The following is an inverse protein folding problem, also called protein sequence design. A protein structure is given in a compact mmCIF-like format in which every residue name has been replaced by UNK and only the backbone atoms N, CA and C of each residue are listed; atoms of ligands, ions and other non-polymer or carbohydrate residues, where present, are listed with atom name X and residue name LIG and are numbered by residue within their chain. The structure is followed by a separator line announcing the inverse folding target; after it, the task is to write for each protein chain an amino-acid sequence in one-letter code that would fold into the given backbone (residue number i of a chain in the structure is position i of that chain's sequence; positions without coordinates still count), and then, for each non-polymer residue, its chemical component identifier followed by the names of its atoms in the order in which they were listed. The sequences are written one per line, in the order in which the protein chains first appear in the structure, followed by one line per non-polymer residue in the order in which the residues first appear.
data_IF_836733809576
#
_entry.id   IF_836733809576
#
_cell.length_a   1.000
_cell.length_b   1.000
_cell.length_c   1.000
_cell.angle_alpha   90.00
_cell.angle_beta   90.00
_cell.angle_gamma   90.00
#
_symmetry.space_group_name_H-M   'P 1'
#
loop_
_entity.id
_entity.type
_entity.pdbx_description
1 polymer ?
#
# COMPACT_ATOMS: atom_id res chain seq x y z
N UNK A 1 18.15 -20.26 1.24
CA UNK A 1 17.21 -19.36 1.93
C UNK A 1 17.24 -17.96 0.33
N UNK A 2 15.43 -17.86 0.04
CA UNK A 2 15.17 -17.20 -0.80
C UNK A 2 15.31 -15.60 -0.57
N UNK A 3 16.15 -15.01 -1.33
CA UNK A 3 16.31 -13.40 -0.97
C UNK A 3 15.14 -12.65 -1.58
N UNK A 4 14.50 -11.48 -1.09
CA UNK A 4 13.51 -11.04 -1.93
C UNK A 4 14.06 -10.28 -2.41
N UNK A 5 12.87 -9.95 -3.63
CA UNK A 5 13.03 -8.89 -4.48
C UNK A 5 12.30 -7.53 -3.95
N UNK A 6 13.23 -6.44 -3.79
CA UNK A 6 12.90 -5.40 -3.36
C UNK A 6 12.66 -4.11 -4.63
N UNK A 7 11.79 -3.91 -4.56
CA UNK A 7 10.77 -2.14 -5.34
C UNK A 7 11.04 -1.17 -4.34
N UNK A 8 12.05 -0.37 -4.75
CA UNK A 8 11.78 0.67 -3.54
C UNK A 8 11.40 2.11 -5.03
N UNK A 9 10.84 3.04 -4.31
CA UNK A 9 9.85 4.05 -5.01
C UNK A 9 10.47 5.15 -4.07
N UNK A 10 10.75 6.27 -5.54
CA UNK A 10 11.25 7.55 -4.83
C UNK A 10 10.32 8.59 -5.97
N UNK A 11 9.53 9.39 -5.13
CA UNK A 11 8.51 10.29 -5.48
C UNK A 11 9.46 11.56 -6.07
N UNK A 12 9.63 11.90 -7.76
CA UNK A 12 9.91 13.35 -7.72
C UNK A 12 8.95 13.90 -8.55
N UNK A 13 7.90 14.99 -7.81
CA UNK A 13 7.17 15.71 -8.25
C UNK A 13 6.03 14.66 -8.54
N UNK A 14 5.22 15.02 -9.98
CA UNK A 14 4.89 14.15 -10.89
C UNK A 14 5.26 12.53 -11.52
N UNK A 15 6.80 12.64 -11.31
CA UNK A 15 7.58 11.41 -11.93
C UNK A 15 7.96 10.47 -10.40
N UNK A 16 7.72 9.17 -10.90
CA UNK A 16 8.32 8.12 -10.16
C UNK A 16 9.29 7.68 -10.86
N UNK A 17 10.29 7.43 -9.50
CA UNK A 17 11.49 6.28 -9.88
C UNK A 17 11.41 5.13 -9.14
N UNK A 18 11.25 4.06 -9.75
CA UNK A 18 11.40 2.47 -9.46
C UNK A 18 12.73 1.74 -9.42
N UNK A 19 12.82 1.35 -8.27
CA UNK A 19 14.61 1.01 -8.11
C UNK A 19 13.73 -0.90 -7.84
N UNK A 20 14.62 -1.70 -8.40
CA UNK A 20 14.19 -2.96 -8.68
C UNK A 20 15.67 -3.54 -8.35
N UNK A 21 15.76 -4.15 -7.10
CA UNK A 21 16.74 -5.08 -6.16
C UNK A 21 16.57 -6.41 -6.64
N UNK A 22 17.32 -7.67 -6.69
CA UNK A 22 16.90 -8.83 -6.45
C UNK A 22 18.16 -9.62 -7.69
N UNK A 23 18.58 -11.02 -6.98
CA UNK A 23 19.66 -11.78 -7.16
C UNK A 23 20.56 -11.04 -8.13
N UNK A 24 21.44 -10.51 -6.92
CA UNK A 24 22.43 -9.78 -7.32
C UNK A 24 22.13 -8.83 -8.88
N UNK A 25 21.27 -8.43 -9.39
CA UNK A 25 20.60 -6.95 -9.85
C UNK A 25 19.80 -5.69 -9.54
N UNK A 26 20.15 -4.98 -10.03
CA UNK A 26 19.27 -3.65 -9.81
C UNK A 26 19.07 -3.26 -11.06
N UNK A 27 17.82 -3.24 -11.43
CA UNK A 27 16.88 -2.33 -12.49
C UNK A 27 15.80 -1.26 -12.05
N UNK A 28 16.37 -0.21 -12.80
CA UNK A 28 15.68 1.28 -12.79
C UNK A 28 14.39 1.70 -13.44
N UNK A 29 13.51 1.89 -13.55
CA UNK A 29 12.18 2.64 -14.51
C UNK A 29 12.04 4.08 -13.89
N UNK A 30 11.45 4.70 -14.48
CA UNK A 30 10.54 5.61 -14.01
C UNK A 30 9.15 5.83 -14.88
N UNK A 31 8.06 6.35 -14.27
CA UNK A 31 7.07 6.41 -15.05
C UNK A 31 6.35 8.01 -14.24
N UNK A 32 5.15 8.10 -14.76
CA UNK A 32 3.93 9.65 -14.10
C UNK A 32 2.97 8.81 -13.04
N UNK A 33 3.23 9.04 -11.91
CA UNK A 33 2.39 8.33 -10.63
C UNK A 33 2.84 7.35 -10.71
N UNK A 34 2.44 6.81 -9.26
CA UNK A 34 2.48 5.55 -8.12
C UNK A 34 1.72 4.22 -9.18
N UNK A 35 1.12 4.55 -9.94
CA UNK A 35 0.34 3.13 -10.45
C UNK A 35 1.12 2.65 -11.45
N UNK A 36 1.59 3.96 -12.47
CA UNK A 36 2.59 3.94 -13.67
C UNK A 36 4.10 3.20 -13.01
N UNK A 37 4.53 3.67 -11.98
CA UNK A 37 5.55 2.96 -11.40
C UNK A 37 5.37 2.05 -11.03
N UNK A 38 3.98 1.21 -10.17
CA UNK A 38 3.69 -0.06 -9.79
C UNK A 38 4.18 -1.17 -11.21
N UNK A 39 3.07 -0.85 -12.31
CA UNK A 39 3.59 -1.94 -13.51
C UNK A 39 4.86 -1.68 -14.05
N UNK A 40 5.22 -0.45 -14.05
CA UNK A 40 6.83 -0.69 -14.35
C UNK A 40 7.64 -1.69 -13.57
N UNK A 41 7.31 -1.44 -12.29
CA UNK A 41 8.23 -2.28 -10.99
C UNK A 41 8.07 -3.98 -11.65
N UNK A 42 6.67 -4.47 -11.62
CA UNK A 42 6.31 -5.81 -12.03
C UNK A 42 7.08 -6.15 -13.20
N UNK A 43 7.31 -4.98 -14.72
CA UNK A 43 8.27 -5.33 -15.86
C UNK A 43 9.53 -6.23 -15.29
N UNK A 44 10.05 -4.81 -14.44
CA UNK A 44 11.57 -4.92 -14.03
C UNK A 44 11.74 -6.23 -13.23
N UNK A 45 10.70 -6.43 -12.11
CA UNK A 45 10.98 -7.97 -11.51
C UNK A 45 10.70 -8.79 -12.40
N UNK A 46 10.19 -8.98 -13.52
CA UNK A 46 9.73 -10.31 -14.31
C UNK A 46 11.34 -10.41 -14.92
N UNK A 47 12.08 -9.18 -15.91
CA UNK A 47 13.46 -9.29 -15.96
C UNK A 47 14.19 -10.23 -14.98
N UNK A 48 13.85 -9.86 -13.58
CA UNK A 48 14.73 -10.43 -13.00
C UNK A 48 14.54 -11.51 -12.50
N UNK A 49 13.40 -12.35 -12.16
CA UNK A 49 12.67 -13.15 -11.90
C UNK A 49 12.61 -13.97 -13.16
N UNK A 50 13.43 -13.81 -14.24
CA UNK A 50 12.80 -14.73 -15.26
C UNK A 50 12.48 -16.21 -15.43
N UNK A 51 10.94 -16.91 -15.28
CA UNK A 51 10.56 -18.39 -15.13
C UNK A 51 10.55 -18.39 -13.48
N UNK A 52 11.01 -18.02 -12.60
CA UNK A 52 10.45 -18.06 -10.76
C UNK A 52 9.35 -17.87 -10.72
N UNK A 53 8.37 -18.75 -10.24
CA UNK A 53 6.99 -18.26 -10.42
C UNK A 53 6.71 -18.14 -8.77
N UNK A 54 7.93 -18.32 -8.23
CA UNK A 54 7.91 -18.08 -6.70
C UNK A 54 8.75 -17.37 -6.41
N UNK A 55 8.14 -15.82 -6.05
CA UNK A 55 8.94 -15.07 -6.05
C UNK A 55 8.60 -14.14 -4.92
N UNK A 56 8.91 -13.21 -4.32
CA UNK A 56 8.61 -12.45 -3.09
C UNK A 56 8.95 -10.69 -3.16
N UNK A 57 8.33 -9.88 -3.64
CA UNK A 57 8.76 -9.44 -3.87
C UNK A 57 8.46 -7.78 -2.67
N UNK A 58 9.34 -7.27 -2.04
CA UNK A 58 8.66 -6.31 -0.94
C UNK A 58 8.45 -4.58 -1.58
N UNK A 59 7.34 -4.17 -1.48
CA UNK A 59 7.62 -3.11 -1.84
C UNK A 59 7.73 -1.87 -0.94
N UNK A 60 8.65 -0.58 -1.24
CA UNK A 60 9.11 0.28 -0.13
C UNK A 60 9.03 1.83 -0.38
N UNK A 61 8.50 2.44 0.10
CA UNK A 61 8.35 4.07 -0.80
C UNK A 61 9.50 4.68 0.17
N UNK A 62 10.56 5.34 -0.09
CA UNK A 62 11.87 5.53 0.08
C UNK A 62 12.41 4.69 1.64
N UNK A 63 12.53 3.35 1.30
CA UNK A 63 12.32 2.49 2.33
C UNK A 63 11.95 1.62 3.33
N UNK A 64 10.21 2.49 3.21
CA UNK A 64 9.15 2.36 4.34
C UNK A 64 8.42 1.45 3.28
N UNK A 65 7.45 0.06 3.88
CA UNK A 65 6.92 -0.77 2.81
C UNK A 65 5.20 0.00 3.42
N UNK A 66 5.13 0.45 4.58
CA UNK A 66 4.24 0.93 5.38
C UNK A 66 3.28 2.29 4.47
N UNK A 67 4.64 3.51 4.40
CA UNK A 67 4.10 4.56 3.69
C UNK A 67 3.91 4.47 2.03
N UNK A 68 4.44 3.13 1.49
CA UNK A 68 4.03 2.77 -0.17
C UNK A 68 2.76 2.34 0.14
N UNK A 69 2.23 1.91 1.26
CA UNK A 69 1.16 0.92 0.81
C UNK A 69 -0.23 1.99 1.18
N UNK A 70 0.31 2.81 2.12
CA UNK A 70 -0.84 4.19 1.63
C UNK A 70 -0.73 4.96 1.00
N UNK A 71 0.32 4.87 0.19
CA UNK A 71 0.28 5.89 -1.28
C UNK A 71 -0.66 5.12 -2.24
N UNK A 72 -0.30 3.73 -2.15
CA UNK A 72 -0.71 3.29 -3.31
C UNK A 72 -2.22 2.95 -3.48
N UNK A 73 -2.72 2.61 -2.03
CA UNK A 73 -4.26 2.74 -2.01
C UNK A 73 -4.66 4.42 -1.93
N UNK A 74 -3.94 5.04 -1.36
CA UNK A 74 -4.51 6.48 -2.14
C UNK A 74 -4.50 6.97 -3.35
N UNK A 75 -3.55 6.79 -4.17
CA UNK A 75 -3.67 6.79 -5.83
C UNK A 75 -4.75 5.78 -6.24
N UNK A 76 -4.82 4.60 -5.93
CA UNK A 76 -5.89 3.95 -6.27
C UNK A 76 -7.34 4.32 -6.11
N UNK A 77 -7.48 5.15 -5.57
CA UNK A 77 -9.15 5.81 -4.66
C UNK A 77 -9.00 7.11 -5.57
N UNK A 78 -7.81 7.85 -6.05
CA UNK A 78 -8.23 8.63 -6.20
C UNK A 78 -7.61 9.73 -5.77
N UNK A 79 -7.05 9.53 -4.30
CA UNK A 79 -7.06 10.49 -3.29
C UNK A 79 -5.62 10.84 -3.31
N UNK A 80 -4.91 11.15 -4.66
CA UNK A 80 -2.92 11.76 -4.81
C UNK A 80 -3.59 12.33 -4.22
N UNK A 81 -2.65 13.20 -3.48
CA UNK A 81 -2.32 14.13 -2.12
C UNK A 81 -1.34 14.77 -3.67
N UNK A 82 -2.21 15.98 -4.62
CA UNK A 82 -1.46 16.52 -5.40
C UNK A 82 -1.44 17.74 -4.23
N UNK A 83 0.22 18.17 -4.13
CA UNK A 83 0.63 19.47 -3.46
C UNK A 83 -0.62 20.82 -3.88
N UNK A 84 -1.13 20.82 -5.43
CA UNK A 84 -1.30 22.25 -6.05
C UNK A 84 -3.31 21.69 -6.07
N UNK A 85 -3.82 20.88 -5.15
CA UNK A 85 -5.65 20.73 -5.18
C UNK A 85 -5.44 20.56 -3.86
N UNK A 86 -5.75 22.00 -2.94
CA UNK A 86 -5.93 22.14 -1.48
C UNK A 86 -7.51 22.47 -1.60
N UNK A 87 -8.12 22.28 -2.72
CA UNK A 87 -9.98 22.69 -2.94
C UNK A 87 -10.67 21.33 -3.19
N UNK A 88 -9.86 20.23 -2.77
CA UNK A 88 -10.99 18.92 -2.56
C UNK A 88 -11.30 18.78 -1.05
N UNK A 89 -12.22 19.05 -0.50
CA UNK A 89 -12.62 19.20 0.86
C UNK A 89 -13.15 17.62 1.60
N UNK A 90 -12.37 17.60 2.30
CA UNK A 90 -11.73 16.61 3.14
C UNK A 90 -12.56 16.43 4.37
N UNK A 91 -13.76 15.54 3.57
CA UNK A 91 -14.79 15.51 4.50
C UNK A 91 -14.45 13.57 4.79
N UNK A 92 -13.87 13.31 5.96
CA UNK A 92 -13.70 11.62 6.09
C UNK A 92 -15.52 12.08 6.23
N UNK A 93 -16.55 10.72 5.26
CA UNK A 93 -17.58 10.85 6.20
C UNK A 93 -17.55 10.00 7.36
N UNK A 94 -18.55 10.47 8.59
CA UNK A 94 -18.39 9.89 9.96
C UNK A 94 -18.76 8.37 9.81
N UNK A 95 -17.68 7.56 10.55
CA UNK A 95 -17.37 6.12 10.67
C UNK A 95 -19.26 5.90 10.96
N UNK A 96 -20.17 5.34 10.35
CA UNK A 96 -21.07 5.06 11.76
C UNK A 96 -20.87 4.10 13.00
N UNK A 97 -20.43 4.60 14.11
CA UNK A 97 -20.48 4.20 15.09
C UNK A 97 -21.48 3.43 15.59
N UNK A 98 -20.46 1.75 15.22
CA UNK A 98 -21.80 0.59 15.21
C UNK A 98 -21.93 0.80 16.87
N UNK A 99 -23.41 0.72 17.54
CA UNK A 99 -23.76 0.81 18.69
C UNK A 99 -23.10 -0.42 19.58
N UNK A 100 -22.58 0.63 20.35
CA UNK A 100 -21.65 -0.81 21.71
C UNK A 100 -23.05 -1.42 22.24
N UNK A 101 -22.87 -2.91 21.67
CA UNK A 101 -23.66 -3.89 22.52
C UNK A 101 -23.65 -3.50 23.97
N UNK A 102 -24.70 -3.16 24.77
CA UNK A 102 -24.45 -2.94 26.28
C UNK A 102 -24.04 -3.87 26.50
N UNK A 103 -23.46 -4.77 27.80
CA UNK A 103 -22.42 -5.51 28.76
C UNK A 103 -24.07 -6.51 29.21
N UNK A 104 -23.54 -7.83 29.07
CA UNK A 104 -23.57 -8.92 30.18
C UNK A 104 -24.88 -8.29 31.36
N UNK A 105 -26.17 -8.52 30.70
CA UNK A 105 -27.49 -8.92 32.11
C UNK A 105 -26.92 -10.25 32.93
N UNK A 106 -26.60 -10.98 33.67
CA UNK A 106 -26.86 -12.01 34.27
C UNK A 106 -28.03 -11.74 34.83
N UNK A 107 -28.68 -13.32 34.88
CA UNK A 107 -30.25 -13.53 35.03
C UNK A 107 -30.26 -13.62 36.45
N UNK A 108 -31.63 -12.65 36.85
CA UNK A 108 -31.91 -12.98 37.83
C UNK A 108 -31.64 -14.24 39.02
N UNK A 109 -31.98 -14.71 40.08
CA UNK A 109 -32.19 -15.70 40.45
C UNK A 109 -33.91 -16.09 40.64
N UNK A 110 -33.96 -17.18 40.71
CA UNK A 110 -35.22 -17.98 40.65
C UNK A 110 -36.03 -17.42 42.12
N UNK A 111 -37.02 -17.30 42.35
CA UNK A 111 -38.16 -16.57 43.43
C UNK A 111 -38.92 -18.11 42.87
N UNK A 112 -39.10 -18.82 44.04
CA UNK A 112 -40.51 -19.81 44.15
C UNK A 112 -41.25 -18.91 44.46
N UNK A 113 -42.09 -19.57 44.17
CA UNK A 113 -43.79 -20.01 44.27
C UNK A 113 -44.90 -21.18 43.65
#
# INVERSE_FOLDING_TARGET
MYEPILANYTPDGDEWTVEVRGKGQTLTATARGLIAARDRAEQLVDKIAQGDKKRTVVHTLNGDAVDFTAAYLSARLGLTDDPADTDATNTIPPQPTAPSEPASQAPPPAAMA
#
